data_IF_166586756870
#
_entry.id   IF_166586756870
#
_cell.length_a   1.000
_cell.length_b   1.000
_cell.length_c   1.000
_cell.angle_alpha   90.00
_cell.angle_beta   90.00
_cell.angle_gamma   90.00
#
_symmetry.space_group_name_H-M   'P 1'
#
loop_
_entity.id
_entity.type
_entity.pdbx_description
1 polymer ?
#
# COMPACT_ATOMS: atom_id res chain seq x y z
N UNK A 1 -28.46 -10.16 -69.04
CA UNK A 1 -27.01 -11.13 -68.55
C UNK A 1 -26.54 -11.19 -67.19
N UNK A 2 -26.20 -10.36 -66.36
CA UNK A 2 -26.02 -10.34 -65.17
C UNK A 2 -26.94 -11.14 -63.89
N UNK A 3 -28.26 -10.06 -64.39
CA UNK A 3 -29.49 -10.37 -63.74
C UNK A 3 -30.14 -11.62 -64.08
N UNK A 4 -29.80 -12.53 -65.08
CA UNK A 4 -30.32 -13.51 -65.75
C UNK A 4 -28.88 -14.66 -64.94
N UNK A 5 -27.96 -14.25 -64.71
CA UNK A 5 -26.61 -14.74 -63.69
C UNK A 5 -27.32 -15.35 -62.56
N UNK A 6 -27.62 -14.01 -61.96
CA UNK A 6 -28.24 -14.34 -60.97
C UNK A 6 -29.13 -15.01 -60.47
N UNK A 7 -30.25 -15.00 -61.51
CA UNK A 7 -31.15 -15.72 -61.19
C UNK A 7 -31.11 -17.04 -61.08
N UNK A 8 -30.51 -17.68 -62.04
CA UNK A 8 -30.06 -18.97 -62.48
C UNK A 8 -28.82 -19.60 -61.19
N UNK A 9 -28.13 -18.90 -60.58
CA UNK A 9 -27.35 -19.34 -59.44
C UNK A 9 -28.22 -18.93 -58.42
N UNK A 10 -28.80 -18.02 -58.26
CA UNK A 10 -29.83 -18.03 -56.24
C UNK A 10 -31.20 -18.83 -56.40
N UNK A 11 -32.04 -18.96 -57.57
CA UNK A 11 -32.95 -19.49 -57.42
C UNK A 11 -32.77 -21.27 -57.53
N UNK A 12 -32.19 -21.89 -57.48
CA UNK A 12 -32.30 -23.10 -57.69
C UNK A 12 -31.94 -23.48 -55.50
N UNK A 13 -31.36 -22.75 -54.89
CA UNK A 13 -30.95 -22.29 -53.29
C UNK A 13 -31.98 -22.07 -52.85
N UNK A 14 -33.11 -21.32 -53.39
CA UNK A 14 -34.13 -20.87 -52.76
C UNK A 14 -35.16 -22.04 -52.04
N UNK A 15 -35.65 -22.17 -51.09
CA UNK A 15 -36.97 -22.83 -50.68
C UNK A 15 -37.66 -21.40 -49.61
N UNK A 16 -39.04 -22.49 -49.53
CA UNK A 16 -39.60 -21.62 -48.93
C UNK A 16 -39.73 -21.20 -47.14
N UNK A 17 -38.90 -22.59 -46.53
CA UNK A 17 -38.69 -22.43 -45.26
C UNK A 17 -37.18 -23.17 -44.69
N UNK A 18 -36.17 -22.57 -44.76
CA UNK A 18 -35.19 -22.98 -44.56
C UNK A 18 -35.04 -23.40 -43.60
N UNK A 19 -33.96 -24.65 -43.16
CA UNK A 19 -33.86 -24.35 -41.37
C UNK A 19 -32.42 -24.23 -41.25
N UNK A 20 -31.99 -23.75 -40.25
CA UNK A 20 -31.30 -22.83 -39.58
C UNK A 20 -29.73 -23.84 -40.02
N UNK A 21 -29.61 -24.90 -40.06
CA UNK A 21 -28.36 -25.96 -40.48
C UNK A 21 -28.01 -25.98 -42.06
N UNK A 22 -29.39 -25.47 -42.97
CA UNK A 22 -29.50 -25.85 -44.00
C UNK A 22 -28.81 -24.76 -45.01
N UNK A 23 -27.84 -25.16 -46.42
CA UNK A 23 -27.18 -24.49 -46.67
C UNK A 23 -28.24 -23.51 -47.81
N UNK A 24 -30.22 -23.56 -47.75
CA UNK A 24 -30.31 -22.79 -48.56
C UNK A 24 -31.07 -21.60 -48.29
N UNK A 25 -31.31 -20.92 -48.79
CA UNK A 25 -32.01 -19.11 -48.65
C UNK A 25 -33.38 -19.33 -48.73
N UNK A 26 -33.78 -18.31 -48.17
CA UNK A 26 -35.15 -17.79 -48.00
C UNK A 26 -35.52 -17.04 -48.93
N UNK A 27 -36.86 -16.82 -49.27
CA UNK A 27 -37.14 -16.01 -50.50
C UNK A 27 -36.96 -14.23 -49.91
N UNK A 28 -36.89 -14.38 -48.81
CA UNK A 28 -36.52 -12.77 -48.49
C UNK A 28 -35.19 -12.55 -48.52
N UNK A 29 -34.39 -13.36 -48.16
CA UNK A 29 -32.70 -13.87 -48.53
C UNK A 29 -32.30 -13.35 -49.62
N UNK A 30 -33.04 -13.63 -50.65
CA UNK A 30 -32.56 -13.49 -51.99
C UNK A 30 -33.21 -12.18 -51.94
N UNK A 31 -34.38 -11.80 -52.02
CA UNK A 31 -34.99 -10.29 -51.95
C UNK A 31 -33.62 -9.21 -51.16
N UNK A 32 -32.77 -9.47 -50.21
CA UNK A 32 -32.26 -8.81 -49.14
C UNK A 32 -30.95 -8.56 -50.04
N UNK A 33 -30.24 -10.02 -50.49
CA UNK A 33 -29.34 -10.07 -50.95
C UNK A 33 -28.76 -9.60 -52.50
N UNK A 34 -29.99 -9.57 -53.40
CA UNK A 34 -30.55 -9.21 -54.64
C UNK A 34 -30.96 -7.38 -54.92
N UNK A 35 -31.09 -7.08 -53.65
CA UNK A 35 -31.10 -5.71 -53.06
C UNK A 35 -30.14 -4.69 -53.33
N UNK A 36 -29.06 -5.37 -52.24
CA UNK A 36 -27.61 -5.06 -51.89
C UNK A 36 -26.77 -5.18 -52.91
N UNK A 37 -26.72 -5.99 -53.74
CA UNK A 37 -25.71 -6.44 -54.66
C UNK A 37 -26.17 -5.26 -56.09
N UNK A 38 -27.68 -5.16 -56.21
CA UNK A 38 -28.01 -4.22 -57.28
C UNK A 38 -27.31 -2.38 -56.72
N UNK A 39 -27.68 -1.96 -55.13
CA UNK A 39 -27.44 -0.86 -55.06
C UNK A 39 -25.70 -0.69 -54.63
N UNK A 40 -25.12 -1.71 -54.82
CA UNK A 40 -23.83 -1.53 -54.44
C UNK A 40 -22.33 -1.53 -55.64
N UNK A 41 -22.90 -3.00 -55.83
CA UNK A 41 -21.48 -4.17 -56.80
C UNK A 41 -22.68 -3.68 -58.35
N UNK A 42 -23.37 -3.82 -58.67
CA UNK A 42 -23.91 -3.87 -59.57
C UNK A 42 -24.07 -1.56 -60.82
N UNK A 43 -24.42 -1.16 -59.32
CA UNK A 43 -24.47 0.46 -59.38
C UNK A 43 -22.50 0.48 -60.07
N UNK A 44 -21.52 -0.34 -59.50
CA UNK A 44 -20.59 0.67 -59.89
C UNK A 44 -19.50 -0.79 -60.69
N UNK A 45 -20.43 -1.27 -61.16
CA UNK A 45 -19.88 -2.71 -62.02
C UNK A 45 -18.99 -2.06 -63.36
N UNK A 46 -19.01 -0.92 -63.89
CA UNK A 46 -18.49 -0.23 -64.78
C UNK A 46 -16.87 0.35 -64.05
N UNK A 47 -17.40 0.40 -63.08
CA UNK A 47 -15.75 1.00 -62.78
C UNK A 47 -15.16 -0.30 -62.17
N UNK A 48 -15.43 -1.01 -61.90
CA UNK A 48 -14.91 -2.66 -60.96
C UNK A 48 -14.65 -2.69 -62.49
N UNK A 49 -14.96 -3.30 -63.75
CA UNK A 49 -14.59 -3.44 -65.23
C UNK A 49 -13.24 -2.56 -65.87
N UNK A 50 -13.72 -1.58 -65.34
CA UNK A 50 -12.43 -0.56 -65.56
C UNK A 50 -11.00 -0.69 -64.78
N UNK A 51 -11.61 -0.67 -63.32
CA UNK A 51 -10.19 -1.20 -62.17
C UNK A 51 -9.80 -2.20 -62.43
N UNK A 52 -10.54 -3.36 -62.93
CA UNK A 52 -9.59 -4.88 -63.19
C UNK A 52 -9.59 -5.21 -64.23
N UNK A 53 -10.21 -4.38 -65.29
CA UNK A 53 -9.94 -5.04 -66.69
C UNK A 53 -8.41 -3.24 -67.03
N UNK A 54 -8.09 -2.86 -66.34
CA UNK A 54 -7.04 -2.03 -67.05
C UNK A 54 -5.73 -2.03 -65.38
N UNK A 55 -4.58 -2.20 -66.07
CA UNK A 55 -3.19 -2.14 -65.39
C UNK A 55 -2.87 -1.16 -64.41
N UNK A 56 -3.36 -1.03 -63.21
CA UNK A 56 -3.29 0.26 -62.58
C UNK A 56 -1.71 -0.12 -62.01
N UNK A 57 -0.80 1.51 -62.65
CA UNK A 57 0.13 1.09 -61.24
C UNK A 57 -0.03 1.31 -59.60
N UNK A 58 -0.03 0.48 -58.76
CA UNK A 58 -0.29 0.39 -57.65
C UNK A 58 1.15 1.18 -56.63
N UNK A 59 0.99 1.73 -55.83
CA UNK A 59 2.39 2.20 -54.77
C UNK A 59 1.97 0.87 -53.44
N UNK A 60 3.07 0.61 -53.40
CA UNK A 60 3.04 -0.48 -52.06
C UNK A 60 3.79 0.31 -51.22
N UNK A 61 3.08 0.77 -49.94
CA UNK A 61 3.61 1.36 -49.12
C UNK A 61 3.74 0.38 -47.99
N UNK A 62 5.16 0.32 -47.67
CA UNK A 62 5.59 -0.97 -46.64
C UNK A 62 5.66 0.49 -45.41
N UNK A 63 4.93 0.49 -44.44
CA UNK A 63 4.78 0.92 -43.32
C UNK A 63 5.97 -0.14 -42.21
N UNK A 64 6.84 -0.47 -41.70
CA UNK A 64 7.61 -0.99 -41.07
C UNK A 64 6.92 0.36 -39.41
N UNK A 65 6.48 -0.84 -38.43
CA UNK A 65 5.57 -0.22 -37.42
C UNK A 65 6.57 -0.80 -36.02
N UNK A 66 7.68 -0.61 -35.38
CA UNK A 66 8.28 -0.93 -33.92
C UNK A 66 7.17 -0.74 -33.21
N UNK A 67 6.52 -2.29 -32.53
CA UNK A 67 5.51 -2.00 -31.54
C UNK A 67 6.14 -2.50 -30.40
N UNK A 68 6.16 -1.57 -29.40
CA UNK A 68 6.62 -2.41 -28.32
C UNK A 68 5.36 -2.63 -27.40
N UNK A 69 6.01 -4.53 -27.99
CA UNK A 69 5.03 -4.84 -26.99
C UNK A 69 5.37 -5.45 -25.75
N UNK A 70 4.62 -5.12 -24.88
CA UNK A 70 5.10 -5.76 -23.03
C UNK A 70 5.51 -6.82 -23.41
N UNK A 71 7.00 -7.05 -22.86
CA UNK A 71 7.45 -8.16 -22.62
C UNK A 71 7.00 -9.19 -21.53
N UNK A 72 6.33 -9.92 -21.94
CA UNK A 72 5.57 -11.00 -20.79
C UNK A 72 6.44 -11.70 -20.08
N UNK A 73 6.87 -11.83 -19.13
CA UNK A 73 7.45 -12.80 -18.35
C UNK A 73 7.47 -13.97 -19.05
N UNK A 74 8.26 -14.47 -19.05
CA UNK A 74 7.92 -16.58 -19.07
C UNK A 74 6.93 -17.33 -17.90
N UNK A 75 5.79 -17.84 -18.58
CA UNK A 75 5.02 -17.95 -17.24
C UNK A 75 5.72 -19.25 -16.66
N UNK A 76 7.07 -19.76 -16.24
CA UNK A 76 8.06 -20.13 -15.69
C UNK A 76 7.95 -19.44 -14.33
N UNK A 77 8.26 -18.59 -14.10
CA UNK A 77 7.92 -17.73 -12.77
C UNK A 77 7.00 -16.95 -12.50
N UNK A 78 5.52 -17.64 -13.06
CA UNK A 78 4.56 -17.51 -12.69
C UNK A 78 4.17 -18.52 -11.19
N UNK A 79 3.74 -17.29 -10.14
CA UNK A 79 3.41 -18.25 -8.66
C UNK A 79 1.85 -18.44 -9.02
N UNK A 80 1.96 -19.83 -8.08
CA UNK A 80 0.24 -19.86 -8.19
C UNK A 80 -0.51 -18.73 -7.49
N UNK A 81 -1.79 -19.03 -7.15
CA UNK A 81 -1.98 -18.38 -6.45
C UNK A 81 -2.24 -18.29 -4.89
N UNK A 82 -1.81 -19.21 -4.33
CA UNK A 82 -1.29 -19.50 -3.19
C UNK A 82 -0.18 -18.92 -2.71
N UNK A 83 0.79 -19.08 -3.55
CA UNK A 83 1.93 -18.69 -3.54
C UNK A 83 2.23 -16.54 -3.24
N UNK A 84 1.29 -16.46 -4.47
CA UNK A 84 1.02 -14.99 -4.95
C UNK A 84 0.53 -14.29 -3.58
N UNK A 85 -0.96 -14.97 -2.67
CA UNK A 85 -1.16 -14.77 -1.48
C UNK A 85 -0.14 -14.73 -1.04
N UNK A 86 0.06 -15.87 -0.02
CA UNK A 86 1.47 -15.89 0.95
C UNK A 86 2.38 -14.75 0.60
N UNK A 87 2.85 -14.41 -0.17
CA UNK A 87 4.47 -13.86 -0.80
C UNK A 87 3.44 -11.90 -0.46
N UNK A 88 1.90 -11.73 -0.61
CA UNK A 88 1.79 -10.55 -0.04
C UNK A 88 1.28 -10.38 1.46
N UNK A 89 0.91 -11.55 2.00
CA UNK A 89 0.81 -11.44 3.23
C UNK A 89 1.81 -11.23 4.30
N UNK A 90 3.08 -12.09 3.58
CA UNK A 90 4.50 -11.88 4.05
C UNK A 90 4.95 -10.59 3.72
N UNK A 91 4.89 -10.08 2.92
CA UNK A 91 5.14 -8.42 2.35
C UNK A 91 4.57 -7.73 3.26
N UNK A 92 3.16 -7.65 3.25
CA UNK A 92 2.34 -6.67 4.09
C UNK A 92 2.73 -6.84 5.59
N UNK A 93 2.76 -8.07 6.54
CA UNK A 93 3.47 -8.72 7.52
C UNK A 93 4.98 -7.19 7.85
N UNK A 94 5.41 -7.78 6.98
CA UNK A 94 7.04 -7.27 6.65
C UNK A 94 6.88 -5.92 6.74
N UNK A 95 5.72 -5.42 6.46
CA UNK A 95 6.02 -3.71 6.29
C UNK A 95 4.92 -2.64 7.93
N UNK A 96 4.37 -3.80 7.90
CA UNK A 96 3.77 -3.36 9.44
C UNK A 96 4.57 -3.67 10.82
N UNK A 97 5.82 -5.22 10.74
CA UNK A 97 6.93 -4.63 11.62
C UNK A 97 7.62 -3.75 11.34
N UNK A 98 8.13 -3.26 9.96
CA UNK A 98 9.05 -2.06 9.89
C UNK A 98 8.25 -0.48 10.31
N UNK A 99 7.11 -0.17 10.14
CA UNK A 99 6.22 0.94 10.60
C UNK A 99 6.18 0.88 12.02
N UNK A 100 6.11 -0.30 13.11
CA UNK A 100 6.11 -0.51 14.57
C UNK A 100 7.39 -0.35 15.13
N UNK A 101 8.46 -0.76 14.14
CA UNK A 101 9.48 -0.77 14.85
C UNK A 101 9.88 1.27 14.66
N UNK A 102 9.41 1.31 13.61
CA UNK A 102 9.68 3.15 13.54
C UNK A 102 8.92 3.78 14.25
N UNK A 103 7.38 3.48 14.45
CA UNK A 103 7.06 4.26 15.62
C UNK A 103 7.45 4.18 17.33
N UNK A 104 7.91 2.78 17.60
CA UNK A 104 8.65 2.84 18.79
C UNK A 104 10.07 3.32 18.76
N UNK A 105 10.78 3.55 18.23
CA UNK A 105 11.90 4.33 17.63
C UNK A 105 11.80 5.50 17.86
N UNK A 106 10.44 6.68 17.40
CA UNK A 106 10.63 7.77 17.84
C UNK A 106 9.90 7.74 19.10
N UNK A 107 8.93 7.43 19.42
CA UNK A 107 8.70 7.14 21.11
C UNK A 107 9.69 6.98 22.02
N UNK A 108 10.65 6.27 22.15
CA UNK A 108 11.94 5.81 22.91
C UNK A 108 12.49 7.49 22.82
N UNK A 109 12.77 7.63 21.23
CA UNK A 109 13.60 8.93 21.34
C UNK A 109 12.93 10.40 21.68
N UNK A 110 11.50 10.83 21.65
CA UNK A 110 10.77 11.47 22.75
C UNK A 110 10.74 11.04 24.33
N UNK A 111 10.29 9.74 24.70
CA UNK A 111 10.60 9.54 26.25
C UNK A 111 12.27 10.12 27.01
N UNK A 112 13.03 9.61 26.23
CA UNK A 112 14.38 10.24 26.56
C UNK A 112 14.49 11.47 26.41
N UNK A 113 13.91 12.02 25.21
CA UNK A 113 13.98 14.17 25.64
C UNK A 113 13.60 14.48 26.35
N UNK A 114 12.16 13.69 26.56
CA UNK A 114 11.40 14.17 28.08
C UNK A 114 11.90 13.97 29.02
N UNK A 115 12.98 12.83 29.74
CA UNK A 115 13.52 12.39 30.99
C UNK A 115 14.72 13.60 30.68
N UNK A 116 15.43 13.56 29.77
CA UNK A 116 16.54 14.66 29.80
C UNK A 116 16.39 16.21 30.21
N UNK A 117 14.82 17.08 29.80
CA UNK A 117 14.16 17.95 30.14
C UNK A 117 14.13 17.96 31.34
N UNK A 118 12.98 17.19 31.87
CA UNK A 118 12.78 16.71 33.76
C UNK A 118 13.69 16.85 34.54
N UNK A 119 15.02 16.25 33.77
CA UNK A 119 16.59 16.05 34.72
C UNK A 119 16.91 17.60 35.06
N UNK A 120 16.89 18.13 33.53
CA UNK A 120 17.63 19.25 33.70
C UNK A 120 16.95 20.58 34.49
N UNK A 121 15.89 20.12 34.72
CA UNK A 121 14.47 21.46 35.37
C UNK A 121 14.85 21.18 36.80
N UNK A 122 15.06 19.59 36.99
CA UNK A 122 15.10 18.87 38.66
C UNK A 122 16.74 19.85 39.16
N UNK A 123 17.69 19.61 38.22
CA UNK A 123 19.14 20.20 38.36
C UNK A 123 19.25 21.57 38.80
N UNK A 124 18.10 22.61 37.97
CA UNK A 124 18.32 23.89 37.90
C UNK A 124 17.64 24.13 39.15
N UNK A 125 16.23 23.44 39.58
CA UNK A 125 15.94 23.88 40.54
C UNK A 125 16.36 23.57 42.04
N UNK A 126 16.89 22.48 42.06
CA UNK A 126 18.05 22.00 43.20
C UNK A 126 19.34 23.37 43.14
N UNK A 127 19.72 23.39 42.18
CA UNK A 127 20.60 24.83 41.98
C UNK A 127 19.94 26.05 42.66
N UNK A 128 18.94 26.44 42.67
CA UNK A 128 18.26 27.44 42.59
C UNK A 128 17.82 27.50 44.65
N UNK A 129 17.56 26.12 44.70
CA UNK A 129 17.42 26.15 46.22
C UNK A 129 18.58 25.74 46.85
N UNK A 130 20.08 25.58 46.72
CA UNK A 130 21.15 25.85 47.39
C UNK A 130 21.38 27.10 47.21
N UNK A 131 21.51 27.91 45.92
CA UNK A 131 21.52 29.32 45.87
C UNK A 131 20.75 30.17 47.24
N UNK A 132 19.48 29.95 47.00
CA UNK A 132 18.72 30.29 48.25
C UNK A 132 19.13 30.26 49.78
N UNK A 133 19.62 29.07 49.97
CA UNK A 133 20.67 28.10 51.21
C UNK A 133 21.55 28.95 51.71
N UNK A 134 22.11 29.97 50.75
CA UNK A 134 23.54 30.27 51.07
C UNK A 134 23.51 31.59 51.43
N UNK A 135 21.96 32.16 50.75
CA UNK A 135 21.71 33.92 51.10
C UNK A 135 21.63 34.09 52.77
N UNK A 136 22.14 35.03 53.18
CA UNK A 136 21.88 35.11 54.68
C UNK A 136 20.53 36.86 54.37
N UNK A 137 20.02 35.95 55.38
CA UNK A 137 18.27 36.52 55.17
C UNK A 137 18.96 38.28 55.82
N UNK A 138 17.81 39.22 55.38
CA UNK A 138 17.91 40.39 55.86
C UNK A 138 17.23 41.05 57.31
N UNK A 139 15.42 40.39 56.87
CA UNK A 139 14.63 40.30 57.84
C UNK A 139 14.16 39.32 59.27
N UNK A 140 13.94 39.74 60.34
CA UNK A 140 13.60 38.55 60.72
C UNK A 140 12.51 37.52 60.46
N UNK A 141 11.45 37.95 59.43
CA UNK A 141 10.30 37.04 59.19
C UNK A 141 11.49 35.74 58.26
N UNK A 142 12.37 36.42 57.09
CA UNK A 142 12.97 35.61 56.44
C UNK A 142 14.30 34.60 57.06
N UNK A 143 14.39 35.09 58.19
CA UNK A 143 15.07 34.70 59.00
C UNK A 143 14.40 33.29 59.89
N UNK A 144 13.16 33.25 60.16
CA UNK A 144 12.52 31.78 60.56
C UNK A 144 12.04 31.35 59.38
N UNK A 145 12.12 31.37 58.24
CA UNK A 145 11.76 31.04 56.78
C UNK A 145 13.20 30.55 56.80
N UNK A 146 14.17 30.48 56.72
CA UNK A 146 15.48 30.16 56.53
C UNK A 146 15.56 28.84 57.51
N UNK A 147 15.57 29.30 59.15
CA UNK A 147 15.89 28.51 59.88
C UNK A 147 15.09 26.77 59.40
N UNK A 148 13.77 27.18 59.21
CA UNK A 148 12.42 25.96 58.83
C UNK A 148 12.93 25.32 57.60
N UNK A 149 13.51 26.39 56.31
CA UNK A 149 14.19 25.26 55.88
C UNK A 149 15.56 24.28 55.85
N UNK A 150 16.19 25.06 56.43
CA UNK A 150 17.55 24.09 56.90
C UNK A 150 16.93 22.78 57.71
N UNK A 151 15.98 23.30 58.70
CA UNK A 151 15.41 21.98 59.66
C UNK A 151 15.17 20.90 58.69
N UNK A 152 14.15 21.46 57.92
CA UNK A 152 13.34 20.50 56.81
C UNK A 152 14.31 19.52 55.64
N UNK A 153 15.63 20.29 55.35
CA UNK A 153 16.70 19.46 54.61
C UNK A 153 17.25 18.47 56.04
N UNK A 154 17.70 19.00 57.64
CA UNK A 154 18.25 18.29 57.87
C UNK A 154 17.17 16.93 57.82
N UNK A 155 16.49 16.96 58.46
CA UNK A 155 15.01 16.02 58.39
C UNK A 155 14.54 14.96 57.59
N UNK A 156 14.91 15.89 55.90
CA UNK A 156 14.52 14.60 54.35
C UNK A 156 16.10 13.78 54.54
N UNK A 157 16.91 14.35 54.93
CA UNK A 157 18.94 13.81 55.25
C UNK A 157 18.25 12.55 56.12
N UNK A 158 17.97 13.03 57.16
CA UNK A 158 17.95 11.66 58.69
C UNK A 158 16.28 10.84 57.69
N UNK A 159 15.53 11.36 57.28
CA UNK A 159 14.17 10.20 56.73
C UNK A 159 14.83 9.75 55.73
N UNK A 160 15.59 9.96 54.35
CA UNK A 160 16.28 9.73 53.26
C UNK A 160 17.23 8.21 53.77
N UNK A 161 17.99 8.46 54.65
CA UNK A 161 18.80 7.35 54.93
C UNK A 161 18.06 5.72 55.94
N UNK A 162 17.23 7.17 56.72
CA UNK A 162 16.11 5.83 57.30
C UNK A 162 15.07 4.66 56.23
N UNK A 163 15.24 5.22 55.09
CA UNK A 163 14.11 4.64 53.87
C UNK A 163 15.59 3.65 53.38
N UNK A 164 16.47 3.96 52.79
CA UNK A 164 17.67 3.87 52.15
C UNK A 164 18.02 2.23 53.32
N UNK A 165 18.28 2.65 54.54
CA UNK A 165 18.54 1.19 55.25
C UNK A 165 17.28 0.10 55.81
N UNK A 166 16.25 1.18 55.53
CA UNK A 166 14.99 -0.12 55.56
C UNK A 166 14.86 -0.98 53.94
N UNK A 167 15.28 0.01 53.19
CA UNK A 167 15.07 -0.60 51.71
C UNK A 167 16.26 -2.07 51.37
N UNK A 168 17.35 -1.10 51.96
CA UNK A 168 18.52 -2.70 51.88
C UNK A 168 17.73 -3.51 52.69
N UNK A 169 17.56 -3.76 53.77
CA UNK A 169 16.73 -4.40 54.96
C UNK A 169 16.20 -5.64 54.40
N UNK A 170 14.90 -4.69 53.50
CA UNK A 170 13.53 -5.70 52.59
C UNK A 170 14.56 -6.44 51.63
N UNK A 171 15.36 -5.57 50.98
CA UNK A 171 16.02 -6.61 49.81
C UNK A 171 16.88 -7.91 49.99
N UNK A 172 17.79 -7.26 51.51
CA UNK A 172 18.08 -8.89 52.12
C UNK A 172 16.95 -9.85 52.38
N UNK A 173 16.14 -9.10 52.56
CA UNK A 173 15.06 -10.29 53.49
C UNK A 173 14.21 -10.97 52.47
N UNK A 174 14.08 -10.28 50.62
CA UNK A 174 13.80 -10.69 49.89
C UNK A 174 14.74 -11.73 49.25
N UNK A 175 15.73 -11.65 48.86
CA UNK A 175 16.87 -12.41 48.69
C UNK A 175 16.89 -13.77 49.34
N UNK A 176 16.77 -14.09 50.50
CA UNK A 176 16.83 -14.49 51.77
C UNK A 176 15.38 -15.72 51.84
N UNK A 177 14.57 -14.76 51.32
CA UNK A 177 12.67 -15.92 51.23
C UNK A 177 13.02 -16.70 49.74
N UNK A 178 13.88 -15.73 48.59
CA UNK A 178 13.99 -16.23 47.03
C UNK A 178 15.36 -17.33 47.23
N UNK A 179 15.86 -17.47 47.77
CA UNK A 179 16.94 -18.51 47.99
C UNK A 179 16.02 -19.96 48.52
N UNK A 180 15.28 -19.24 49.72
CA UNK A 180 14.64 -20.43 50.58
C UNK A 180 13.45 -20.78 49.38
N UNK A 181 12.82 -20.33 48.55
CA UNK A 181 11.94 -20.99 47.49
C UNK A 181 12.48 -21.85 46.65
N UNK A 182 13.37 -21.64 46.40
CA UNK A 182 14.66 -22.21 45.44
C UNK A 182 15.37 -23.33 45.60
N UNK A 183 15.50 -23.25 46.81
CA UNK A 183 15.85 -24.89 47.52
C UNK A 183 15.59 -25.68 48.39
N UNK A 184 13.57 -25.81 47.58
CA UNK A 184 12.66 -26.32 47.87
C UNK A 184 12.12 -27.19 46.84
#
# INVERSE_FOLDING_TARGET
AVQDVLRDQLLPLCRPSPREDDHYLSVEDIARTTKFFASTFLQHYRLYSFAFGQSQRHTQLKASLELETPLIQSFDEAMNEGEWQAYNDAEAAAIEAREKAAREEVRARQEAERAKREQSEKEEAERKRQEELKKKPQTLEEAIDHVVLVRLEDEKTKLSKEYADREAALLEKIKDLEDKKAGA
#
